data_IF_422300262700
#
_entry.id   IF_422300262700
#
_cell.length_a   1.000
_cell.length_b   1.000
_cell.length_c   1.000
_cell.angle_alpha   90.00
_cell.angle_beta   90.00
_cell.angle_gamma   90.00
#
_symmetry.space_group_name_H-M   'P 1'
#
loop_
_entity.id
_entity.type
_entity.pdbx_description
1 polymer ?
#
# COMPACT_ATOMS: atom_id res chain seq x y z
N UNK A 1 26.42 -44.95 14.44
CA UNK A 1 25.52 -44.92 13.35
C UNK A 1 24.47 -43.59 13.14
N UNK A 2 24.76 -42.89 12.12
CA UNK A 2 23.64 -41.79 11.72
C UNK A 2 23.14 -42.51 11.38
N UNK A 3 21.75 -43.13 12.00
CA UNK A 3 20.34 -43.19 11.21
C UNK A 3 19.86 -42.21 10.27
N UNK A 4 20.19 -42.52 8.55
CA UNK A 4 19.48 -42.02 7.77
C UNK A 4 18.02 -41.54 8.15
N UNK A 5 17.61 -40.45 8.49
CA UNK A 5 16.35 -40.15 8.49
C UNK A 5 15.65 -39.88 7.57
N UNK A 6 14.50 -40.36 7.44
CA UNK A 6 14.16 -40.93 5.61
C UNK A 6 13.34 -39.15 5.42
N UNK A 7 13.37 -39.10 4.72
CA UNK A 7 13.22 -37.46 3.78
C UNK A 7 11.93 -37.13 3.88
N UNK A 8 11.05 -38.40 4.66
CA UNK A 8 9.67 -37.93 5.46
C UNK A 8 9.83 -37.07 6.56
N UNK A 9 10.90 -37.84 7.21
CA UNK A 9 10.79 -37.10 8.92
C UNK A 9 11.57 -35.66 8.88
N UNK A 10 12.23 -35.74 7.88
CA UNK A 10 13.04 -34.40 7.71
C UNK A 10 11.85 -33.22 6.86
N UNK A 11 11.43 -33.61 5.92
CA UNK A 11 10.41 -32.93 5.74
C UNK A 11 8.95 -32.11 6.54
N UNK A 12 8.94 -33.23 7.54
CA UNK A 12 7.79 -32.86 8.30
C UNK A 12 8.70 -31.98 9.31
N UNK A 13 9.70 -32.23 9.98
CA UNK A 13 10.57 -31.02 11.14
C UNK A 13 10.66 -29.73 10.36
N UNK A 14 10.86 -29.77 8.86
CA UNK A 14 11.06 -28.75 8.53
C UNK A 14 9.93 -27.70 8.12
N UNK A 15 8.45 -28.17 8.94
CA UNK A 15 7.51 -27.66 8.33
C UNK A 15 6.58 -27.83 7.50
N UNK A 16 7.05 -28.57 6.37
CA UNK A 16 6.50 -29.40 5.08
C UNK A 16 5.50 -30.49 5.65
N UNK A 17 4.21 -30.53 5.10
CA UNK A 17 3.33 -31.56 5.10
C UNK A 17 3.65 -32.86 4.32
N UNK A 18 2.76 -33.71 4.73
CA UNK A 18 3.27 -35.04 3.77
C UNK A 18 2.98 -35.09 2.31
N UNK A 19 2.37 -33.75 1.76
CA UNK A 19 2.07 -33.78 0.30
C UNK A 19 3.36 -33.69 -0.39
N UNK A 20 4.25 -33.44 0.65
CA UNK A 20 5.77 -32.78 -0.42
C UNK A 20 6.59 -33.83 -0.41
N UNK A 21 6.60 -34.64 0.85
CA UNK A 21 7.14 -35.88 0.60
C UNK A 21 6.48 -36.92 -0.79
N UNK A 22 4.74 -37.05 -0.82
CA UNK A 22 4.66 -37.63 -1.69
C UNK A 22 4.51 -36.78 -2.88
N UNK A 23 4.99 -36.08 -3.55
CA UNK A 23 5.08 -34.81 -4.70
C UNK A 23 6.79 -35.83 -5.29
N UNK A 24 7.70 -35.55 -4.10
CA UNK A 24 8.94 -35.48 -4.44
C UNK A 24 9.27 -36.85 -4.71
N UNK A 25 8.65 -38.18 -3.63
CA UNK A 25 9.32 -39.42 -3.97
C UNK A 25 8.36 -40.02 -5.19
N UNK A 26 7.02 -39.41 -5.37
CA UNK A 26 6.10 -40.69 -6.51
C UNK A 26 5.33 -39.60 -7.39
N UNK A 27 5.51 -38.26 -7.52
CA UNK A 27 4.79 -37.58 -8.13
C UNK A 27 5.85 -36.81 -9.47
N UNK A 28 6.63 -36.43 -9.20
CA UNK A 28 8.13 -35.95 -10.36
C UNK A 28 8.34 -37.01 -10.41
N UNK A 29 8.88 -38.04 -9.91
CA UNK A 29 9.74 -39.34 -10.43
C UNK A 29 9.01 -39.77 -11.33
N UNK A 30 7.47 -39.42 -11.43
CA UNK A 30 6.36 -40.02 -12.70
C UNK A 30 6.03 -41.71 -12.09
N UNK A 31 6.15 -42.01 -10.05
CA UNK A 31 5.95 -42.98 -9.86
C UNK A 31 4.45 -42.80 -9.42
N UNK A 32 3.59 -42.73 -10.33
CA UNK A 32 1.95 -42.35 -10.31
C UNK A 32 1.37 -43.05 -9.11
N UNK A 33 1.13 -44.23 -9.73
CA UNK A 33 0.60 -45.57 -9.21
C UNK A 33 1.11 -45.92 -8.26
N UNK A 34 2.44 -45.57 -7.30
CA UNK A 34 3.01 -45.49 -6.21
C UNK A 34 2.22 -44.75 -5.56
N UNK A 35 2.28 -43.06 -6.13
CA UNK A 35 1.25 -42.40 -4.75
C UNK A 35 0.38 -42.47 -4.67
N UNK A 36 -0.68 -43.12 -5.70
CA UNK A 36 -1.73 -43.74 -5.39
C UNK A 36 -1.61 -44.45 -4.77
N UNK A 37 -1.19 -46.09 -4.31
CA UNK A 37 -1.28 -46.89 -3.41
C UNK A 37 -0.87 -46.53 -1.93
N UNK A 38 -0.20 -45.03 -2.25
CA UNK A 38 0.16 -44.78 -1.00
C UNK A 38 -0.54 -43.91 -0.18
N UNK A 39 -1.82 -43.33 -0.68
CA UNK A 39 -2.41 -42.44 -0.81
C UNK A 39 -3.67 -42.95 0.15
N UNK A 40 -4.01 -44.26 -0.94
CA UNK A 40 -5.39 -45.40 -0.49
C UNK A 40 -4.99 -45.79 0.85
N UNK A 41 -3.96 -46.45 1.20
CA UNK A 41 -3.30 -46.80 2.18
C UNK A 41 -3.04 -45.82 3.38
N UNK A 42 -2.95 -44.64 3.07
CA UNK A 42 -3.26 -43.29 4.22
C UNK A 42 -4.03 -43.14 4.48
N UNK A 43 -5.51 -43.49 3.74
CA UNK A 43 -7.15 -42.78 3.82
C UNK A 43 -7.61 -44.57 4.21
N UNK A 44 -7.24 -45.58 4.34
CA UNK A 44 -7.92 -46.94 4.24
C UNK A 44 -9.37 -46.92 5.04
N UNK A 45 -9.27 -46.26 6.03
CA UNK A 45 -10.49 -46.28 6.75
C UNK A 45 -11.31 -44.83 6.35
N UNK A 46 -11.09 -44.32 5.33
CA UNK A 46 -12.60 -43.37 4.88
C UNK A 46 -13.03 -44.48 3.66
N UNK A 47 -13.38 -44.98 3.71
CA UNK A 47 -14.11 -45.18 2.04
C UNK A 47 -14.39 -44.48 1.63
N UNK A 48 -15.27 -43.10 1.22
CA UNK A 48 -15.32 -42.23 0.30
C UNK A 48 -14.35 -41.29 -0.21
N UNK A 49 -13.48 -41.13 0.65
CA UNK A 49 -11.90 -40.93 0.24
C UNK A 49 -11.48 -41.58 -0.13
N UNK A 50 -11.10 -42.88 0.16
CA UNK A 50 -10.60 -43.96 -1.03
C UNK A 50 -11.02 -43.83 -2.67
N UNK A 51 -12.72 -43.57 -2.68
CA UNK A 51 -13.25 -44.07 -3.99
C UNK A 51 -13.15 -42.47 -4.35
N UNK A 52 -13.25 -41.11 -3.72
CA UNK A 52 -12.39 -39.80 -4.38
C UNK A 52 -11.41 -39.87 -5.32
N UNK A 53 -10.04 -40.15 -4.56
CA UNK A 53 -8.92 -40.62 -4.83
C UNK A 53 -9.11 -41.60 -6.27
N UNK A 54 -9.48 -42.66 -6.02
CA UNK A 54 -9.40 -43.38 -7.21
C UNK A 54 -10.17 -43.25 -8.63
N UNK A 55 -11.34 -42.44 -8.33
CA UNK A 55 -11.94 -41.74 -9.22
C UNK A 55 -11.60 -40.34 -10.07
N UNK A 56 -10.97 -39.73 -8.76
CA UNK A 56 -10.04 -38.39 -9.43
C UNK A 56 -9.09 -39.13 -10.53
N UNK A 57 -8.11 -40.00 -10.14
CA UNK A 57 -7.36 -40.30 -10.51
C UNK A 57 -7.09 -40.89 -12.08
N UNK A 58 -8.13 -41.77 -12.15
CA UNK A 58 -8.63 -42.54 -13.39
C UNK A 58 -9.40 -41.46 -14.08
N UNK A 59 -9.19 -39.98 -13.84
CA UNK A 59 -9.75 -39.33 -15.25
C UNK A 59 -9.08 -38.96 -16.03
N UNK A 60 -10.02 -38.60 -17.49
CA UNK A 60 -8.84 -38.33 -18.75
C UNK A 60 -7.72 -36.82 -18.10
N UNK A 61 -8.60 -36.07 -17.50
CA UNK A 61 -7.75 -34.85 -17.08
C UNK A 61 -7.11 -34.90 -15.94
N UNK A 62 -6.37 -35.96 -15.00
CA UNK A 62 -5.70 -36.00 -14.16
C UNK A 62 -4.45 -36.96 -14.92
N UNK A 63 -4.94 -38.18 -16.23
CA UNK A 63 -3.83 -38.67 -17.50
C UNK A 63 -3.51 -37.79 -18.41
N UNK A 64 -3.94 -36.71 -19.16
CA UNK A 64 -3.45 -35.66 -19.60
C UNK A 64 -2.66 -34.56 -18.44
N UNK A 65 -2.56 -34.61 -17.55
CA UNK A 65 -1.80 -34.08 -16.77
C UNK A 65 -0.63 -34.15 -16.17
N UNK A 66 -0.53 -36.00 -16.38
CA UNK A 66 0.77 -36.54 -15.75
C UNK A 66 1.56 -36.74 -17.12
N UNK A 67 1.19 -36.92 -18.87
CA UNK A 67 1.86 -36.73 -19.51
C UNK A 67 2.35 -35.30 -20.22
N UNK A 68 1.22 -34.77 -19.58
CA UNK A 68 1.96 -33.17 -19.85
C UNK A 68 2.87 -32.70 -18.59
N UNK A 69 3.27 -33.07 -17.22
CA UNK A 69 3.88 -33.14 -16.01
C UNK A 69 5.14 -33.64 -16.64
N UNK A 70 5.17 -34.87 -17.31
CA UNK A 70 6.37 -35.24 -17.60
C UNK A 70 7.17 -35.26 -19.03
N UNK A 71 6.66 -34.52 -20.19
CA UNK A 71 6.80 -33.54 -20.90
C UNK A 71 7.30 -32.46 -21.14
N UNK A 72 7.17 -32.01 -19.54
CA UNK A 72 6.81 -30.05 -19.54
C UNK A 72 6.49 -29.57 -20.15
N UNK A 73 5.12 -29.90 -20.41
CA UNK A 73 3.68 -29.37 -21.39
C UNK A 73 3.15 -28.31 -20.60
N UNK A 74 3.93 -26.96 -20.08
CA UNK A 74 3.25 -26.03 -18.68
C UNK A 74 2.07 -25.42 -19.47
N UNK A 75 1.85 -25.31 -20.17
CA UNK A 75 0.31 -24.77 -20.78
C UNK A 75 -0.82 -25.93 -20.83
N UNK A 76 -0.32 -26.88 -20.99
CA UNK A 76 -1.19 -28.13 -21.12
C UNK A 76 -1.71 -27.95 -19.79
N UNK A 77 -0.57 -27.73 -18.78
CA UNK A 77 -0.97 -28.27 -17.45
C UNK A 77 -1.88 -27.14 -16.66
N UNK A 78 -1.39 -26.00 -17.14
CA UNK A 78 -2.02 -24.41 -16.71
C UNK A 78 -4.02 -24.85 -17.19
N UNK A 79 -3.76 -25.28 -18.13
CA UNK A 79 -4.88 -25.19 -19.11
C UNK A 79 -5.76 -26.38 -18.61
N UNK A 80 -5.56 -27.33 -17.79
CA UNK A 80 -5.72 -28.81 -17.23
C UNK A 80 -6.74 -27.88 -15.96
N UNK A 81 -5.93 -27.16 -15.28
CA UNK A 81 -6.34 -27.05 -14.12
C UNK A 81 -7.17 -25.91 -14.13
N UNK A 82 -6.99 -24.88 -15.15
CA UNK A 82 -8.09 -24.30 -15.10
C UNK A 82 -9.44 -24.67 -15.44
N UNK A 83 -9.65 -25.77 -16.20
CA UNK A 83 -10.78 -26.63 -17.04
C UNK A 83 -11.20 -27.40 -15.57
N UNK A 84 -10.40 -28.00 -14.57
CA UNK A 84 -10.31 -28.54 -13.54
C UNK A 84 -11.06 -28.29 -11.98
N UNK A 85 -11.18 -26.23 -12.72
CA UNK A 85 -11.68 -25.58 -11.48
C UNK A 85 -13.08 -25.51 -11.28
N UNK A 86 -13.68 -26.48 -12.01
CA UNK A 86 -15.05 -26.66 -12.27
C UNK A 86 -16.15 -27.40 -10.47
N UNK A 87 -15.30 -27.26 -9.48
CA UNK A 87 -16.42 -27.67 -8.22
C UNK A 87 -16.65 -26.22 -7.61
N UNK A 88 -18.13 -26.21 -7.86
CA UNK A 88 -18.64 -24.82 -7.70
C UNK A 88 -18.53 -24.55 -5.91
N UNK A 89 -17.96 -25.35 -5.40
CA UNK A 89 -18.01 -26.07 -3.53
C UNK A 89 -16.80 -25.51 -3.01
N UNK A 90 -15.76 -25.38 -3.77
CA UNK A 90 -14.24 -25.12 -3.03
C UNK A 90 -13.59 -24.42 -3.57
N UNK A 91 -13.72 -23.05 -3.60
CA UNK A 91 -12.48 -22.02 -3.63
C UNK A 91 -10.81 -22.40 -3.50
N UNK A 92 -10.56 -22.82 -2.41
CA UNK A 92 -9.51 -23.22 -2.06
C UNK A 92 -8.42 -24.14 -2.68
N UNK A 93 -9.62 -25.08 -4.12
CA UNK A 93 -8.57 -26.00 -4.73
C UNK A 93 -7.99 -24.97 -6.02
N UNK A 94 -8.51 -23.42 -5.84
CA UNK A 94 -8.07 -22.51 -7.12
C UNK A 94 -6.68 -21.66 -6.41
N UNK A 95 -5.98 -22.31 -5.73
CA UNK A 95 -4.63 -21.79 -5.22
C UNK A 95 -3.65 -22.66 -5.67
N UNK A 96 -2.45 -21.99 -6.47
CA UNK A 96 -1.38 -22.74 -6.74
C UNK A 96 -0.16 -22.61 -5.11
N UNK A 97 0.41 -24.06 -5.46
CA UNK A 97 1.29 -24.08 -4.73
C UNK A 97 2.43 -24.14 -4.34
N UNK A 98 3.25 -23.10 -4.48
CA UNK A 98 4.61 -22.74 -4.68
C UNK A 98 5.58 -23.62 -3.82
N UNK A 99 5.57 -24.05 -3.37
CA UNK A 99 6.53 -25.35 -2.16
C UNK A 99 6.79 -26.39 -3.47
N UNK A 100 5.90 -27.09 -4.07
CA UNK A 100 5.41 -28.01 -4.66
C UNK A 100 6.64 -27.80 -5.95
N UNK A 101 5.79 -26.45 -6.62
CA UNK A 101 6.40 -25.92 -7.87
C UNK A 101 8.02 -25.71 -7.78
N UNK A 102 8.30 -24.98 -6.47
CA UNK A 102 10.17 -24.99 -6.01
C UNK A 102 10.57 -26.35 -6.71
N UNK A 103 10.50 -27.38 -6.17
CA UNK A 103 10.74 -28.53 -6.06
C UNK A 103 11.26 -29.14 -7.87
N UNK A 104 10.28 -28.28 -8.37
CA UNK A 104 10.42 -28.73 -10.14
C UNK A 104 12.15 -28.70 -10.78
N UNK A 105 12.64 -28.47 -11.92
CA UNK A 105 13.24 -28.47 -12.53
C UNK A 105 13.45 -26.96 -12.41
N UNK A 106 14.00 -26.39 -12.48
CA UNK A 106 14.42 -24.76 -12.25
C UNK A 106 13.53 -23.57 -13.72
N UNK A 107 13.68 -24.41 -14.73
CA UNK A 107 13.28 -23.29 -16.28
C UNK A 107 11.61 -24.06 -15.74
N UNK A 108 11.39 -24.97 -15.61
CA UNK A 108 10.20 -25.04 -15.28
C UNK A 108 8.79 -24.84 -14.28
N UNK A 109 9.81 -24.81 -13.30
CA UNK A 109 9.66 -23.93 -12.07
C UNK A 109 9.38 -22.17 -12.04
N UNK A 110 10.28 -21.52 -12.90
CA UNK A 110 10.08 -20.22 -13.41
C UNK A 110 9.31 -19.84 -14.60
N UNK A 111 8.85 -21.03 -15.43
CA UNK A 111 7.95 -20.78 -16.23
C UNK A 111 6.51 -20.80 -16.06
N UNK A 112 6.34 -21.60 -15.01
CA UNK A 112 5.44 -22.08 -13.88
C UNK A 112 4.77 -20.31 -13.31
N UNK A 113 5.81 -19.70 -12.55
CA UNK A 113 5.77 -18.80 -11.91
C UNK A 113 5.43 -17.61 -12.80
N UNK A 114 6.01 -17.62 -14.21
CA UNK A 114 5.60 -16.40 -14.94
C UNK A 114 3.98 -16.58 -15.20
N UNK A 115 3.50 -18.02 -15.68
CA UNK A 115 2.44 -18.02 -16.10
C UNK A 115 1.25 -18.00 -15.16
N UNK A 116 1.40 -18.39 -14.02
CA UNK A 116 0.74 -18.07 -12.86
C UNK A 116 0.35 -16.36 -12.73
N UNK A 117 1.09 -15.77 -12.62
CA UNK A 117 1.16 -14.33 -12.62
C UNK A 117 0.64 -13.49 -13.67
N UNK A 118 1.06 -13.58 -14.66
CA UNK A 118 0.11 -13.35 -16.20
C UNK A 118 -1.05 -13.94 -16.11
N UNK A 119 -2.38 -14.77 -16.02
CA UNK A 119 -3.09 -15.46 -15.82
C UNK A 119 -3.83 -14.78 -14.12
N UNK A 120 -3.00 -14.36 -13.27
CA UNK A 120 -3.44 -13.45 -11.57
C UNK A 120 -4.47 -14.61 -11.03
N UNK A 121 -3.68 -15.73 -11.41
CA UNK A 121 -3.81 -16.85 -10.32
C UNK A 121 -3.84 -16.98 -8.85
N UNK A 122 -4.23 -17.41 -8.02
CA UNK A 122 -3.79 -17.30 -6.32
C UNK A 122 -2.95 -18.67 -6.49
N UNK A 123 -2.04 -18.03 -5.10
CA UNK A 123 -0.92 -19.32 -5.17
C UNK A 123 -0.60 -18.76 -3.55
N UNK A 124 0.23 -19.70 -2.83
CA UNK A 124 1.22 -19.72 -1.57
C UNK A 124 2.25 -20.21 -1.64
N UNK A 125 3.43 -19.86 -0.66
CA UNK A 125 4.78 -20.34 -0.59
C UNK A 125 5.41 -19.46 -1.45
N UNK A 126 5.09 -18.23 -1.87
CA UNK A 126 5.98 -17.47 -2.47
C UNK A 126 7.17 -17.19 -1.72
N UNK A 127 7.38 -16.68 -0.60
CA UNK A 127 8.40 -16.76 0.70
C UNK A 127 9.53 -17.71 0.18
N UNK A 128 8.70 -18.74 0.29
CA UNK A 128 10.00 -20.11 -0.14
C UNK A 128 10.68 -20.33 -1.17
N UNK A 129 9.53 -20.16 -2.10
CA UNK A 129 9.97 -20.31 -3.55
C UNK A 129 10.87 -19.07 -4.16
N UNK A 130 10.66 -18.02 -4.21
CA UNK A 130 11.66 -17.11 -4.03
C UNK A 130 13.35 -16.94 -3.30
N UNK A 131 13.12 -17.75 -2.40
CA UNK A 131 14.45 -18.27 -1.38
C UNK A 131 15.08 -18.77 -2.13
N UNK A 132 14.51 -20.10 -2.94
CA UNK A 132 15.10 -21.28 -3.82
C UNK A 132 16.05 -20.29 -5.09
N UNK A 133 14.76 -19.74 -5.71
CA UNK A 133 15.00 -19.52 -7.42
C UNK A 133 15.98 -17.89 -7.23
N UNK A 134 15.89 -17.62 -6.25
CA UNK A 134 16.35 -16.00 -6.06
C UNK A 134 16.15 -14.93 -7.42
N UNK A 135 16.65 -14.22 -8.00
CA UNK A 135 17.29 -13.75 -8.65
C UNK A 135 16.16 -13.48 -10.37
N UNK A 136 16.53 -15.45 -10.72
CA UNK A 136 16.05 -15.97 -12.10
C UNK A 136 13.97 -15.59 -11.98
N UNK A 137 13.48 -15.22 -10.76
CA UNK A 137 12.07 -15.50 -10.43
C UNK A 137 11.86 -13.92 -10.67
N UNK A 138 12.61 -13.14 -10.52
CA UNK A 138 12.00 -11.84 -10.85
C UNK A 138 11.26 -10.92 -12.10
N UNK A 139 11.14 -11.65 -13.15
CA UNK A 139 9.99 -11.32 -13.79
C UNK A 139 8.73 -11.77 -13.58
N UNK A 140 8.64 -12.69 -13.23
CA UNK A 140 7.23 -13.55 -12.08
C UNK A 140 7.09 -12.43 -11.01
N UNK A 141 8.11 -11.75 -10.24
CA UNK A 141 7.94 -11.31 -8.85
C UNK A 141 7.17 -10.07 -9.29
N UNK A 142 7.87 -9.08 -10.41
CA UNK A 142 7.16 -7.98 -10.87
C UNK A 142 6.09 -7.86 -11.62
N UNK A 143 5.42 -9.03 -11.66
CA UNK A 143 4.23 -9.47 -12.75
C UNK A 143 3.14 -9.15 -11.14
N UNK A 144 3.52 -9.92 -10.30
CA UNK A 144 2.86 -10.77 -8.97
C UNK A 144 2.73 -9.19 -8.32
N UNK A 145 3.58 -8.15 -7.84
CA UNK A 145 3.71 -7.04 -7.56
C UNK A 145 2.70 -6.11 -8.30
N UNK A 146 2.88 -6.40 -9.30
CA UNK A 146 1.90 -5.39 -10.16
C UNK A 146 0.65 -4.97 -9.54
N UNK A 147 0.19 -7.00 -9.57
CA UNK A 147 -1.37 -7.24 -9.29
C UNK A 147 -1.37 -7.42 -8.13
N UNK A 148 -0.77 -7.47 -6.65
CA UNK A 148 -1.02 -7.68 -5.52
C UNK A 148 -0.03 -7.13 -4.92
N UNK A 149 -0.22 -5.23 -4.93
CA UNK A 149 1.39 -4.61 -4.68
C UNK A 149 1.50 -4.90 -2.71
N UNK A 150 0.40 -4.95 -2.08
CA UNK A 150 0.09 -5.62 -0.60
C UNK A 150 0.80 -6.57 -0.07
N UNK A 151 0.55 -7.83 -1.14
CA UNK A 151 0.83 -8.96 -0.29
C UNK A 151 2.37 -9.35 -0.92
N UNK A 152 2.94 -9.21 -1.73
CA UNK A 152 4.04 -8.97 -2.56
C UNK A 152 5.08 -7.86 -1.92
N UNK A 153 5.11 -6.95 -1.59
CA UNK A 153 5.90 -6.00 -0.90
C UNK A 153 6.97 -6.59 -0.22
N UNK A 154 6.62 -7.01 1.11
CA UNK A 154 7.23 -7.35 1.91
C UNK A 154 8.44 -8.34 1.79
N UNK A 155 8.31 -8.79 0.74
CA UNK A 155 9.33 -10.08 0.07
C UNK A 155 10.22 -9.39 -0.94
N UNK A 156 9.39 -8.29 -1.77
CA UNK A 156 10.42 -6.96 -2.29
C UNK A 156 11.99 -6.30 -1.93
N UNK A 157 11.41 -6.44 0.14
CA UNK A 157 12.89 -6.06 0.60
C UNK A 157 13.71 -6.91 0.29
N UNK A 158 14.22 -8.02 -0.05
CA UNK A 158 15.09 -8.96 -0.22
C UNK A 158 15.78 -9.07 -1.64
N UNK A 159 15.20 -7.97 -1.74
CA UNK A 159 15.94 -8.41 -3.79
C UNK A 159 16.22 -6.75 -4.06
N UNK A 160 17.36 -6.31 -4.29
CA UNK A 160 17.39 -5.30 -4.54
C UNK A 160 18.39 -5.61 -6.28
N UNK A 161 17.10 -4.97 -7.43
CA UNK A 161 16.96 -5.45 -8.51
C UNK A 161 16.51 -4.02 -9.24
N UNK A 162 17.43 -3.46 -10.44
CA UNK A 162 16.84 -2.09 -10.95
C UNK A 162 15.43 -1.83 -11.18
N UNK A 163 14.91 -2.90 -11.96
CA UNK A 163 13.74 -3.52 -12.25
C UNK A 163 12.28 -2.83 -11.23
N UNK A 164 12.97 -2.82 -10.33
CA UNK A 164 11.64 -2.81 -8.94
C UNK A 164 12.05 -1.11 -8.56
N UNK A 165 12.84 -0.37 -8.90
CA UNK A 165 12.89 0.58 -8.60
C UNK A 165 11.85 1.71 -9.03
N UNK A 166 11.46 1.69 -10.21
CA UNK A 166 10.57 2.29 -10.32
C UNK A 166 9.03 2.08 -9.89
N UNK A 167 8.54 0.82 -10.37
CA UNK A 167 7.09 -0.26 -9.15
C UNK A 167 7.30 0.57 -7.82
N UNK A 168 8.61 0.70 -7.09
CA UNK A 168 8.46 1.04 -5.84
C UNK A 168 8.50 2.93 -6.07
N UNK A 169 9.02 2.86 -6.85
CA UNK A 169 8.79 5.06 -6.57
C UNK A 169 7.40 4.98 -6.66
N UNK A 170 6.84 4.41 -7.94
CA UNK A 170 5.55 4.70 -7.84
C UNK A 170 4.62 4.37 -6.29
N UNK A 171 5.01 3.40 -5.53
CA UNK A 171 4.45 3.12 -4.77
C UNK A 171 4.99 4.18 -3.61
N UNK A 172 5.86 5.01 -3.40
CA UNK A 172 6.33 6.15 -2.61
C UNK A 172 5.70 7.21 -2.86
N UNK A 173 5.24 7.22 -4.49
CA UNK A 173 4.46 8.63 -4.08
C UNK A 173 3.15 8.69 -4.58
N UNK A 174 2.80 7.38 -4.84
CA UNK A 174 1.30 7.19 -4.87
C UNK A 174 0.45 6.91 -3.39
N UNK A 175 0.81 5.78 -2.84
CA UNK A 175 0.20 4.81 -2.09
C UNK A 175 0.72 5.03 -0.57
N UNK A 176 0.16 5.78 0.43
CA UNK A 176 0.24 6.22 1.77
C UNK A 176 0.13 4.59 2.44
N UNK A 177 -0.01 4.06 2.56
CA UNK A 177 -0.25 2.48 3.29
C UNK A 177 0.85 1.85 3.27
N UNK A 178 1.55 1.89 2.02
CA UNK A 178 3.03 0.79 1.59
C UNK A 178 4.38 2.25 1.38
N UNK A 179 3.95 2.93 2.02
CA UNK A 179 5.05 4.21 2.15
C UNK A 179 6.17 4.26 2.83
N UNK A 180 5.93 3.54 3.84
CA UNK A 180 7.18 3.12 4.48
C UNK A 180 8.32 2.09 3.82
N UNK A 181 7.22 0.96 3.96
CA UNK A 181 8.41 -0.44 2.84
C UNK A 181 8.59 0.49 1.70
N UNK A 182 8.29 1.41 0.77
CA UNK A 182 8.47 2.00 -0.62
C UNK A 182 9.68 2.65 0.18
N UNK A 183 9.82 3.66 1.10
CA UNK A 183 11.25 4.66 1.78
C UNK A 183 12.10 3.35 2.28
N UNK A 184 12.01 2.11 3.17
CA UNK A 184 12.99 0.93 3.66
C UNK A 184 13.86 1.05 1.74
N UNK A 185 12.99 0.22 1.19
CA UNK A 185 13.46 -0.22 -0.12
C UNK A 185 14.49 0.70 -1.16
N UNK A 186 13.81 1.71 -0.73
CA UNK A 186 14.77 3.27 -1.76
C UNK A 186 15.72 3.22 -0.83
N UNK A 187 16.33 3.02 0.72
CA UNK A 187 17.05 3.30 1.41
C UNK A 187 18.05 2.12 1.31
N UNK A 188 17.20 0.99 1.43
CA UNK A 188 18.79 0.17 1.38
C UNK A 188 19.19 -0.59 0.44
N UNK A 189 18.85 0.26 -1.18
CA UNK A 189 18.97 -0.35 -2.46
C UNK A 189 18.89 0.98 -3.36
N UNK A 190 20.18 2.04 -2.52
CA UNK A 190 20.06 3.64 -3.15
C UNK A 190 21.16 3.49 -4.71
N UNK A 191 21.48 2.35 -4.85
CA UNK A 191 22.43 2.22 -6.12
C UNK A 191 21.48 1.70 -7.31
N UNK A 192 20.48 0.50 -6.83
CA UNK A 192 19.71 0.32 -7.85
C UNK A 192 18.31 1.64 -8.29
N UNK A 193 18.41 2.70 -7.35
CA UNK A 193 17.12 3.38 -7.12
C UNK A 193 17.20 4.14 -8.18
N UNK A 194 19.20 4.82 -8.27
CA UNK A 194 19.52 6.03 -8.64
C UNK A 194 20.61 5.61 -10.20
N UNK A 195 20.13 4.06 -10.88
CA UNK A 195 20.88 3.89 -11.55
C UNK A 195 18.95 3.69 -12.61
N UNK A 196 18.17 2.86 -11.92
CA UNK A 196 17.07 2.95 -12.77
C UNK A 196 16.15 4.33 -13.13
N UNK A 197 16.08 4.97 -11.96
CA UNK A 197 15.69 6.50 -12.06
C UNK A 197 15.96 7.84 -12.66
N UNK A 198 17.62 7.53 -12.72
CA UNK A 198 18.34 9.08 -12.94
C UNK A 198 17.98 9.36 -14.63
N UNK A 199 17.70 8.54 -15.32
CA UNK A 199 17.11 8.42 -16.66
C UNK A 199 16.04 9.06 -16.74
N UNK A 200 14.95 9.09 -16.33
CA UNK A 200 13.38 9.00 -16.49
C UNK A 200 13.20 10.56 -16.01
N UNK A 201 14.16 10.98 -14.93
CA UNK A 201 14.14 12.42 -14.81
C UNK A 201 14.37 13.46 -15.72
N UNK A 202 15.00 13.00 -17.12
CA UNK A 202 15.07 14.07 -18.12
C UNK A 202 14.45 13.80 -19.14
N UNK A 203 12.91 12.94 -19.17
CA UNK A 203 12.24 12.27 -20.04
C UNK A 203 11.18 13.68 -19.86
N UNK A 204 10.25 13.55 -20.58
CA UNK A 204 8.92 14.53 -21.13
C UNK A 204 8.04 14.00 -19.35
N UNK A 205 7.81 15.33 -18.90
CA UNK A 205 7.00 15.01 -17.87
C UNK A 205 5.64 14.09 -18.11
N UNK A 206 5.89 13.24 -16.58
CA UNK A 206 5.00 12.43 -16.91
C UNK A 206 4.71 11.79 -14.85
N UNK A 207 4.10 10.63 -15.27
CA UNK A 207 3.55 10.40 -13.53
C UNK A 207 5.41 9.56 -13.15
N UNK A 208 5.70 8.55 -14.23
CA UNK A 208 6.75 8.26 -13.99
C UNK A 208 8.10 8.88 -13.33
N UNK A 209 8.35 9.63 -14.39
CA UNK A 209 9.10 10.80 -13.90
C UNK A 209 9.12 11.82 -12.82
N UNK A 210 7.73 11.94 -12.39
CA UNK A 210 7.31 12.49 -11.16
C UNK A 210 8.10 11.64 -10.10
N UNK A 211 7.51 10.62 -10.06
CA UNK A 211 7.67 9.45 -9.07
C UNK A 211 9.20 9.01 -9.28
N UNK A 212 9.89 8.90 -9.95
CA UNK A 212 11.30 8.65 -10.38
C UNK A 212 12.27 10.08 -9.44
N UNK A 213 11.75 11.29 -9.91
CA UNK A 213 12.26 12.55 -9.25
C UNK A 213 11.79 12.90 -7.42
N UNK A 214 10.52 12.33 -7.17
CA UNK A 214 10.57 12.30 -5.98
C UNK A 214 11.55 10.98 -4.78
N UNK A 215 11.48 10.15 -5.60
CA UNK A 215 12.80 8.91 -5.41
C UNK A 215 14.29 9.33 -4.97
N UNK A 216 14.31 10.27 -6.03
CA UNK A 216 15.88 10.71 -5.89
C UNK A 216 16.11 11.61 -4.55
N UNK A 217 15.03 12.74 -4.90
CA UNK A 217 14.93 13.41 -3.43
C UNK A 217 15.17 12.57 -2.51
N UNK A 218 14.21 11.82 -2.02
CA UNK A 218 14.31 11.24 -0.57
C UNK A 218 16.00 10.83 -0.70
N UNK A 219 16.54 10.28 -2.17
CA UNK A 219 17.65 9.72 -1.82
C UNK A 219 18.85 10.79 -1.40
N UNK A 220 18.94 11.85 -1.77
CA UNK A 220 19.51 13.48 -1.69
C UNK A 220 19.20 13.89 -0.49
N UNK A 221 18.29 13.60 0.30
CA UNK A 221 17.59 14.19 1.46
C UNK A 221 18.40 13.23 2.57
N UNK A 222 18.39 12.31 2.32
CA UNK A 222 18.96 10.77 3.11
C UNK A 222 20.91 11.36 2.94
N UNK A 223 21.19 11.93 2.20
CA UNK A 223 22.88 12.57 2.17
C UNK A 223 23.55 11.13 1.07
N UNK A 224 22.70 10.75 0.13
CA UNK A 224 22.98 9.88 -0.86
C UNK A 224 23.73 10.65 -2.17
N UNK A 225 24.23 11.88 -2.09
CA UNK A 225 24.51 12.78 -3.01
C UNK A 225 25.80 12.24 -3.83
N UNK A 226 26.68 11.71 -2.91
CA UNK A 226 28.04 11.10 -3.56
C UNK A 226 27.88 10.00 -4.72
N UNK A 227 26.82 9.37 -3.78
CA UNK A 227 25.96 7.83 -4.60
C UNK A 227 25.58 8.47 -6.02
N UNK A 228 24.53 9.46 -5.87
CA UNK A 228 23.72 9.99 -6.92
C UNK A 228 24.67 10.21 -8.05
N UNK A 229 25.57 11.45 -8.01
CA UNK A 229 27.19 11.73 -8.67
C UNK A 229 27.38 10.95 -9.48
N UNK A 230 27.88 10.04 -8.66
CA UNK A 230 28.72 8.49 -9.07
C UNK A 230 28.10 8.15 -10.14
N UNK A 231 26.16 7.39 -9.85
CA UNK A 231 25.86 6.55 -10.66
C UNK A 231 25.13 7.67 -11.92
N UNK A 232 25.19 9.02 -11.92
CA UNK A 232 24.69 10.21 -12.71
C UNK A 232 26.14 9.78 -13.92
N UNK A 233 27.35 9.96 -13.76
CA UNK A 233 28.32 9.78 -14.11
C UNK A 233 28.61 9.14 -15.01
N UNK A 234 28.05 7.50 -14.98
CA UNK A 234 28.48 6.34 -15.19
C UNK A 234 27.52 6.57 -17.17
N UNK A 235 26.45 7.46 -17.61
CA UNK A 235 25.95 8.10 -18.20
C UNK A 235 27.21 8.61 -19.47
N UNK A 236 28.17 9.25 -18.91
CA UNK A 236 29.18 9.23 -20.00
C UNK A 236 28.73 10.56 -20.53
N UNK A 237 28.17 11.47 -19.66
CA UNK A 237 27.02 12.94 -19.92
C UNK A 237 28.22 14.01 -18.81
N UNK A 238 28.80 14.65 -18.94
CA UNK A 238 29.42 15.25 -18.21
C UNK A 238 28.44 16.89 -17.76
N UNK A 239 27.02 16.75 -18.00
CA UNK A 239 25.94 17.53 -17.63
C UNK A 239 24.92 17.15 -17.14
N UNK A 240 24.85 15.84 -16.62
CA UNK A 240 24.30 14.64 -16.13
C UNK A 240 23.71 15.74 -14.36
N UNK A 241 25.12 15.23 -14.25
CA UNK A 241 25.20 15.64 -12.89
C UNK A 241 24.68 16.85 -11.86
N UNK A 242 25.13 18.23 -12.71
CA UNK A 242 24.93 19.10 -12.78
C UNK A 242 23.64 19.96 -13.00
N UNK A 243 22.77 19.09 -13.58
CA UNK A 243 21.52 19.38 -14.38
C UNK A 243 20.82 18.36 -13.54
N UNK A 244 21.15 17.21 -13.00
CA UNK A 244 20.45 16.35 -11.94
C UNK A 244 20.35 17.37 -10.47
N UNK A 245 21.47 17.64 -10.14
CA UNK A 245 21.55 18.30 -8.52
C UNK A 245 20.83 19.64 -8.82
N UNK A 246 20.45 20.46 -9.94
CA UNK A 246 19.61 21.45 -9.99
C UNK A 246 17.98 21.50 -9.44
N UNK A 247 17.65 20.02 -10.13
CA UNK A 247 16.97 19.41 -9.82
C UNK A 247 16.13 18.72 -9.01
N UNK A 248 17.27 18.53 -7.59
CA UNK A 248 17.21 17.74 -6.72
C UNK A 248 17.22 18.76 -5.31
N UNK A 249 17.81 20.06 -5.49
CA UNK A 249 17.69 21.41 -4.90
C UNK A 249 16.89 22.38 -5.35
N UNK A 250 15.66 22.02 -6.29
CA UNK A 250 15.32 23.44 -6.82
C UNK A 250 13.95 23.48 -5.75
N UNK A 251 14.09 24.50 -5.25
CA UNK A 251 13.10 25.31 -4.05
C UNK A 251 11.78 24.25 -4.57
N UNK A 252 10.65 23.16 -3.61
CA UNK A 252 9.56 22.90 -3.76
C UNK A 252 8.59 23.97 -3.78
N UNK A 253 8.96 25.41 -3.49
CA UNK A 253 7.70 26.12 -4.15
C UNK A 253 7.49 27.22 -5.41
N UNK A 254 8.93 26.52 -6.22
CA UNK A 254 9.16 26.54 -7.80
C UNK A 254 8.77 25.76 -8.20
N UNK A 255 8.11 24.93 -7.94
CA UNK A 255 7.30 24.12 -9.22
C UNK A 255 6.03 23.61 -9.23
N UNK A 256 5.62 24.03 -10.84
CA UNK A 256 4.44 24.52 -11.13
C UNK A 256 4.07 23.36 -12.45
N UNK A 257 2.27 23.34 -11.94
CA UNK A 257 2.21 22.57 -13.44
C UNK A 257 2.28 22.98 -14.46
N UNK A 258 2.73 22.77 -15.92
CA UNK A 258 3.24 22.92 -17.14
C UNK A 258 1.05 23.54 -17.53
N UNK A 259 -0.16 22.64 -16.92
CA UNK A 259 -1.40 23.50 -17.19
C UNK A 259 -2.25 23.45 -16.20
N UNK A 260 -2.36 24.35 -15.47
CA UNK A 260 -3.39 24.77 -14.69
C UNK A 260 -4.81 24.22 -15.13
N UNK A 261 -5.72 22.93 -14.86
CA UNK A 261 -7.34 22.56 -14.79
C UNK A 261 -7.72 24.43 -15.24
N UNK A 262 -8.79 24.32 -15.39
CA UNK A 262 -9.83 25.34 -15.03
C UNK A 262 -11.16 25.29 -14.36
N UNK A 263 -11.25 26.44 -13.37
CA UNK A 263 -11.84 26.35 -12.31
C UNK A 263 -13.60 25.84 -13.00
N UNK A 264 -13.64 24.58 -11.77
CA UNK A 264 -15.10 24.14 -11.98
C UNK A 264 -16.17 24.90 -11.88
N UNK A 265 -17.16 24.69 -12.45
CA UNK A 265 -18.53 25.48 -12.09
C UNK A 265 -19.00 25.75 -10.91
N UNK A 266 -18.76 25.18 -9.50
CA UNK A 266 -19.24 25.36 -8.70
C UNK A 266 -18.35 25.85 -7.55
N UNK A 267 -17.24 26.47 -8.26
CA UNK A 267 -15.97 27.19 -7.52
C UNK A 267 -16.23 28.66 -7.40
N UNK A 268 -17.00 28.88 -6.22
CA UNK A 268 -17.58 30.43 -6.17
C UNK A 268 -17.24 30.58 -4.65
N UNK A 269 -15.62 30.86 -4.49
CA UNK A 269 -15.55 31.54 -3.19
C UNK A 269 -15.74 32.48 -2.44
N UNK A 270 -16.49 33.62 -3.33
CA UNK A 270 -17.11 34.47 -2.90
C UNK A 270 -17.75 34.76 -1.71
N UNK A 271 -18.74 33.37 -1.84
CA UNK A 271 -19.90 33.39 -1.50
C UNK A 271 -19.45 31.86 0.09
N UNK A 272 -18.38 31.87 -0.08
CA UNK A 272 -17.97 31.09 1.04
C UNK A 272 -17.23 31.94 2.37
N UNK A 273 -16.85 31.41 3.52
CA UNK A 273 -15.98 31.84 4.74
C UNK A 273 -15.26 31.82 4.31
N UNK A 274 -14.29 33.18 4.53
CA UNK A 274 -12.95 33.74 3.96
C UNK A 274 -12.37 33.54 4.89
N UNK A 275 -10.41 32.81 4.64
CA UNK A 275 -9.45 33.04 5.36
C UNK A 275 -9.11 34.59 6.07
N UNK A 276 -8.96 34.28 7.31
CA UNK A 276 -8.63 35.92 7.87
C UNK A 276 -7.29 35.45 8.37
N UNK A 277 -6.20 36.62 8.15
CA UNK A 277 -4.80 37.10 8.21
C UNK A 277 -5.17 36.52 10.29
N UNK A 278 -3.68 36.29 10.65
CA UNK A 278 -3.61 36.01 11.90
C UNK A 278 -2.64 37.52 12.79
N UNK A 279 -2.16 38.44 11.93
CA UNK A 279 -1.92 39.65 11.83
C UNK A 279 -2.94 40.72 12.73
N UNK A 280 -3.96 40.61 11.91
CA UNK A 280 -4.74 41.67 11.88
C UNK A 280 -5.77 41.77 11.32
N UNK A 281 -6.57 40.21 11.54
CA UNK A 281 -8.01 39.41 11.42
C UNK A 281 -8.23 40.07 9.99
N UNK A 282 -8.03 40.62 9.03
CA UNK A 282 -8.63 41.23 8.04
C UNK A 282 -8.46 39.91 6.80
N UNK A 283 -9.66 39.85 6.46
CA UNK A 283 -10.18 38.62 4.89
C UNK A 283 -9.74 38.70 3.97
N UNK A 284 -8.63 37.63 3.33
CA UNK A 284 -8.17 37.73 2.29
C UNK A 284 -9.37 38.36 1.17
N UNK A 285 -8.65 39.11 -0.03
CA UNK A 285 -9.00 39.80 -1.07
C UNK A 285 -9.43 38.20 -2.14
N UNK A 286 -10.73 39.04 -2.93
CA UNK A 286 -10.87 38.17 -3.87
C UNK A 286 -9.76 37.34 -4.74
N UNK A 287 -8.78 38.26 -5.52
CA UNK A 287 -8.06 37.80 -6.09
C UNK A 287 -7.06 36.67 -5.31
N UNK A 288 -6.42 37.09 -3.85
CA UNK A 288 -6.19 35.98 -3.33
C UNK A 288 -6.82 34.38 -3.66
N UNK A 289 -8.39 34.49 -3.32
CA UNK A 289 -9.11 33.43 -3.41
C UNK A 289 -8.82 32.92 -4.84
N UNK A 290 -8.93 33.60 -5.56
CA UNK A 290 -8.94 32.57 -7.06
C UNK A 290 -7.11 32.66 -7.04
N UNK A 291 -6.47 32.54 -6.31
CA UNK A 291 -4.79 31.94 -6.80
C UNK A 291 -4.58 31.33 -5.44
N UNK A 292 -5.65 31.03 -4.57
CA UNK A 292 -5.66 29.88 -3.61
C UNK A 292 -6.64 28.71 -4.45
N UNK A 293 -7.64 29.11 -4.91
CA UNK A 293 -8.04 27.80 -5.86
C UNK A 293 -7.04 27.43 -6.89
N UNK A 294 -6.72 28.70 -7.62
CA UNK A 294 -5.43 27.83 -8.69
C UNK A 294 -4.63 26.44 -8.02
N UNK A 295 -4.14 27.13 -6.76
CA UNK A 295 -2.81 26.45 -6.41
C UNK A 295 -3.52 25.00 -6.14
N UNK A 296 -4.75 24.97 -5.49
CA UNK A 296 -5.42 23.79 -5.12
C UNK A 296 -5.85 22.72 -5.71
N UNK A 297 -5.64 23.37 -7.17
CA UNK A 297 -5.86 22.21 -8.60
C UNK A 297 -4.42 21.92 -9.10
N UNK A 298 -3.48 22.40 -7.95
CA UNK A 298 -2.34 22.01 -8.95
C UNK A 298 -1.83 20.61 -7.94
N UNK A 299 -2.89 19.65 -7.83
CA UNK A 299 -2.54 18.31 -7.21
C UNK A 299 -2.04 17.69 -8.09
N UNK A 300 -0.83 17.34 -7.78
CA UNK A 300 0.30 15.92 -8.61
C UNK A 300 0.50 15.13 -7.45
N UNK A 301 -0.04 14.00 -7.77
CA UNK A 301 0.12 12.22 -7.28
C UNK A 301 -0.57 12.83 -5.93
N UNK A 302 -1.75 13.52 -6.03
CA UNK A 302 -2.76 13.71 -4.43
C UNK A 302 -2.19 14.12 -3.21
N UNK A 303 -1.19 15.02 -4.03
CA UNK A 303 -0.30 16.29 -3.28
C UNK A 303 -0.32 17.26 -3.25
N UNK A 304 -1.06 18.10 -2.37
CA UNK A 304 -0.88 19.68 -2.64
C UNK A 304 0.23 20.35 -3.24
N UNK A 305 0.54 21.80 -3.33
CA UNK A 305 1.45 22.48 -3.83
C UNK A 305 2.00 22.90 -2.82
N UNK A 306 2.92 22.92 -2.44
CA UNK A 306 3.84 23.00 -0.93
C UNK A 306 3.65 24.56 -0.99
N UNK A 307 3.55 25.25 -1.68
CA UNK A 307 2.54 26.70 -1.28
C UNK A 307 1.40 27.04 -0.51
N UNK A 308 0.78 26.50 -0.56
CA UNK A 308 -0.68 26.09 0.43
C UNK A 308 -0.37 25.95 1.64
N UNK A 309 1.40 25.57 2.28
CA UNK A 309 1.70 25.38 3.43
C UNK A 309 1.57 26.27 4.31
N UNK A 310 2.62 27.17 3.40
CA UNK A 310 2.40 29.00 3.78
C UNK A 310 1.19 30.05 4.27
N UNK A 311 0.04 29.48 3.49
CA UNK A 311 -1.74 29.68 4.48
C UNK A 311 -1.59 29.61 5.72
N UNK A 312 -1.16 28.36 6.21
CA UNK A 312 -1.23 28.01 7.44
C UNK A 312 -0.33 28.75 8.05
N UNK A 313 0.44 29.76 8.37
CA UNK A 313 1.76 30.52 8.69
C UNK A 313 1.06 32.15 8.91
N UNK A 314 0.47 32.34 7.88
CA UNK A 314 -0.51 33.64 7.59
C UNK A 314 -1.99 33.89 7.92
N UNK A 315 -2.38 32.76 7.63
CA UNK A 315 -4.21 33.03 8.32
C UNK A 315 -4.51 31.84 9.64
N UNK A 316 -5.70 32.57 10.07
CA UNK A 316 -5.97 31.35 11.32
C UNK A 316 -6.79 30.31 11.01
N UNK A 317 -6.17 29.39 11.30
CA UNK A 317 -6.21 27.74 11.34
C UNK A 317 -8.28 27.75 11.45
N UNK A 318 -8.74 28.17 11.95
CA UNK A 318 -10.30 28.33 11.79
C UNK A 318 -11.12 28.37 10.72
N UNK A 319 -10.73 29.78 9.84
CA UNK A 319 -11.22 30.42 9.42
C UNK A 319 -10.77 29.80 7.81
N UNK A 320 -9.44 28.87 8.00
CA UNK A 320 -8.96 28.08 6.66
C UNK A 320 -9.98 26.57 6.77
N UNK A 321 -9.88 26.03 7.68
CA UNK A 321 -10.49 25.20 7.99
C UNK A 321 -12.60 25.50 7.16
N UNK A 322 -13.28 25.88 7.46
CA UNK A 322 -14.52 26.78 7.33
C UNK A 322 -14.74 26.58 5.77
N UNK A 323 -13.13 27.64 5.26
CA UNK A 323 -13.38 27.57 3.74
C UNK A 323 -13.10 26.50 2.93
N UNK A 324 -12.45 25.65 3.87
CA UNK A 324 -11.99 24.39 3.36
C UNK A 324 -13.50 23.36 3.44
N UNK A 325 -14.41 23.76 4.09
CA UNK A 325 -15.35 22.93 4.42
C UNK A 325 -16.70 23.64 3.75
N UNK A 326 -16.49 24.81 3.61
CA UNK A 326 -17.45 25.03 1.87
C UNK A 326 -17.34 25.08 1.06
N UNK A 327 -15.96 24.80 0.56
CA UNK A 327 -15.02 24.17 -0.69
C UNK A 327 -16.09 22.79 -1.00
N UNK A 328 -16.02 21.87 0.49
CA UNK A 328 -16.20 20.78 0.11
C UNK A 328 -17.80 20.29 -0.22
N UNK A 329 -18.30 21.16 0.62
CA UNK A 329 -19.77 21.33 0.57
C UNK A 329 -20.30 21.68 -0.45
N UNK A 330 -19.59 22.25 -1.58
CA UNK A 330 -19.61 23.10 -3.02
C UNK A 330 -19.86 21.81 -3.89
N UNK A 331 -18.92 21.07 -3.46
CA UNK A 331 -18.53 20.25 -4.34
C UNK A 331 -19.23 18.73 -4.42
N UNK A 332 -19.38 18.47 -2.61
CA UNK A 332 -20.68 17.25 -2.74
C UNK A 332 -22.12 17.78 -3.50
N UNK A 333 -22.48 19.21 -3.39
CA UNK A 333 -23.93 19.42 -4.36
C UNK A 333 -23.72 19.79 -5.87
N UNK A 334 -22.67 19.96 -6.20
CA UNK A 334 -22.11 19.69 -7.79
C UNK A 334 -21.92 18.19 -7.89
N UNK A 335 -22.55 16.95 -6.71
CA UNK A 335 -22.72 15.71 -7.48
C UNK A 335 -21.26 14.71 -7.05
N UNK A 336 -20.24 15.54 -6.55
CA UNK A 336 -18.97 14.97 -6.36
C UNK A 336 -18.31 14.54 -6.95
N UNK A 337 -17.87 15.46 -8.53
CA UNK A 337 -17.30 15.09 -9.62
C UNK A 337 -15.73 14.51 -9.35
N UNK A 338 -15.59 12.89 -9.73
CA UNK A 338 -14.18 12.61 -9.49
C UNK A 338 -13.14 13.14 -9.85
N UNK A 339 -12.86 14.52 -11.31
CA UNK A 339 -12.18 15.11 -11.73
C UNK A 339 -11.70 16.14 -10.86
N UNK A 340 -12.78 16.41 -9.82
CA UNK A 340 -12.24 17.45 -8.91
C UNK A 340 -12.33 17.28 -7.84
N UNK A 341 -11.64 15.90 -7.39
CA UNK A 341 -11.24 15.14 -6.31
C UNK A 341 -10.76 16.43 -5.39
N UNK A 342 -9.89 17.25 -5.37
CA UNK A 342 -8.86 18.30 -4.91
C UNK A 342 -9.55 18.62 -3.68
N UNK A 343 -11.21 18.95 -4.21
CA UNK A 343 -12.06 20.04 -3.64
C UNK A 343 -12.07 18.99 -2.12
N UNK A 344 -12.27 17.85 -1.98
CA UNK A 344 -12.55 17.07 -0.95
C UNK A 344 -11.33 16.97 -0.41
N UNK A 345 -9.89 16.63 -1.23
CA UNK A 345 -8.65 16.66 -0.52
C UNK A 345 -8.06 17.62 0.32
N UNK A 346 -9.29 18.84 0.15
CA UNK A 346 -8.55 20.31 0.39
C UNK A 346 -8.97 20.44 2.43
N UNK A 347 -9.50 18.98 2.73
CA UNK A 347 -9.64 19.01 4.20
C UNK A 347 -8.76 18.30 4.95
N UNK A 348 -8.21 17.43 3.86
CA UNK A 348 -6.55 17.08 4.52
C UNK A 348 -5.76 18.13 4.77
N UNK A 349 -5.78 19.18 3.91
CA UNK A 349 -4.69 20.25 4.30
C UNK A 349 -4.94 21.35 5.39
N UNK A 350 -6.27 21.99 4.92
CA UNK A 350 -7.07 23.11 6.17
C UNK A 350 -8.24 22.87 6.95
N UNK A 351 -8.23 21.60 7.08
CA UNK A 351 -9.56 21.20 8.46
C UNK A 351 -8.43 20.81 9.81
N UNK A 352 -9.60 21.58 10.15
CA UNK A 352 -9.31 21.38 12.41
C UNK A 352 -10.16 19.89 12.95
N UNK A 353 -9.76 20.20 13.74
CA UNK A 353 -10.92 19.02 15.13
C UNK A 353 -12.19 19.43 15.09
N UNK A 354 -12.72 20.09 14.35
CA UNK A 354 -14.42 20.07 14.34
C UNK A 354 -14.55 19.39 12.68
N UNK A 355 -14.06 20.16 11.58
CA UNK A 355 -13.84 19.42 10.49
C UNK A 355 -13.27 17.97 10.30
N UNK A 356 -12.78 16.93 11.67
CA UNK A 356 -12.43 15.78 11.58
C UNK A 356 -13.73 15.34 12.01
N UNK A 357 -14.23 15.84 13.00
CA UNK A 357 -15.89 15.58 13.86
C UNK A 357 -16.66 15.52 12.63
N UNK A 358 -16.77 16.53 11.53
CA UNK A 358 -18.22 16.50 11.13
C UNK A 358 -17.66 15.60 9.77
N UNK A 359 -16.90 15.47 9.52
CA UNK A 359 -16.51 14.47 8.19
C UNK A 359 -16.63 12.94 8.95
N UNK A 360 -16.19 12.73 9.90
CA UNK A 360 -16.51 11.41 10.89
C UNK A 360 -17.77 11.06 10.71
N UNK A 361 -19.13 12.26 10.76
CA UNK A 361 -20.36 11.89 10.62
C UNK A 361 -20.81 11.40 9.38
N UNK A 362 -20.12 12.44 7.97
CA UNK A 362 -20.39 11.89 7.10
C UNK A 362 -19.94 10.49 6.61
N UNK A 363 -18.79 10.27 6.90
CA UNK A 363 -18.13 8.82 6.88
C UNK A 363 -18.95 7.88 6.89
N UNK A 364 -19.35 8.19 8.30
CA UNK A 364 -20.38 6.67 9.10
C UNK A 364 -21.87 6.63 8.02
N UNK A 365 -22.16 7.71 7.55
CA UNK A 365 -23.48 7.86 6.57
C UNK A 365 -23.29 7.12 5.26
N UNK A 366 -22.42 7.83 4.72
CA UNK A 366 -22.45 6.96 3.31
C UNK A 366 -22.48 5.85 2.59
N UNK A 367 -21.96 4.68 3.56
CA UNK A 367 -22.22 3.23 2.88
C UNK A 367 -23.41 3.13 3.17
N UNK A 368 -24.59 3.72 4.07
CA UNK A 368 -25.94 3.76 3.93
C UNK A 368 -26.60 4.18 2.77
N UNK A 369 -25.66 4.97 2.32
CA UNK A 369 -26.36 5.91 0.87
C UNK A 369 -25.64 5.16 -0.50
N UNK A 370 -25.51 4.09 -0.31
CA UNK A 370 -24.47 3.32 -1.35
C UNK A 370 -23.46 4.02 -1.90
N UNK A 371 -22.34 5.15 -1.14
CA UNK A 371 -21.56 5.78 -1.54
C UNK A 371 -19.81 5.50 -0.46
N UNK A 372 -19.82 3.99 -0.44
CA UNK A 372 -18.71 3.14 0.30
C UNK A 372 -17.23 3.77 0.16
N UNK A 373 -17.17 3.97 -1.11
CA UNK A 373 -15.81 4.97 -2.26
C UNK A 373 -15.19 5.79 -1.91
N UNK A 374 -16.33 6.67 -1.02
CA UNK A 374 -16.85 8.36 -0.72
C UNK A 374 -16.51 7.94 0.95
N UNK A 375 -16.82 7.23 1.19
CA UNK A 375 -16.38 6.42 3.25
C UNK A 375 -15.18 6.22 3.28
N UNK A 376 -14.47 5.61 2.07
CA UNK A 376 -13.08 4.93 2.44
C UNK A 376 -11.94 6.32 1.62
N UNK A 377 -12.50 7.39 0.93
CA UNK A 377 -11.61 8.30 0.42
C UNK A 377 -11.78 9.41 1.66
N UNK A 378 -12.60 9.16 2.45
CA UNK A 378 -12.98 10.05 3.59
C UNK A 378 -11.91 9.85 4.98
N UNK A 379 -12.01 8.68 4.93
CA UNK A 379 -10.79 7.56 5.86
C UNK A 379 -9.74 8.33 5.60
N UNK A 380 -8.85 8.46 4.08
CA UNK A 380 -7.94 8.88 3.50
C UNK A 380 -7.52 10.30 4.14
N UNK A 381 -8.59 11.11 4.43
CA UNK A 381 -8.61 12.26 4.34
C UNK A 381 -8.14 12.45 6.18
N UNK A 382 -8.88 11.87 6.89
CA UNK A 382 -8.55 12.27 8.44
C UNK A 382 -7.44 11.34 8.71
N UNK A 383 -6.87 10.54 7.55
CA UNK A 383 -5.40 9.93 7.78
C UNK A 383 -4.46 11.35 7.55
N UNK A 384 -4.97 11.99 6.81
CA UNK A 384 -3.81 12.92 5.83
C UNK A 384 -3.97 14.28 7.04
N UNK A 385 -4.78 14.75 7.35
CA UNK A 385 -4.97 15.94 8.34
C UNK A 385 -4.07 15.64 9.11
N UNK A 386 -3.60 14.71 10.01
CA UNK A 386 -2.25 14.40 10.62
C UNK A 386 -2.56 15.13 12.38
N UNK A 387 -3.92 15.28 12.87
CA UNK A 387 -4.15 16.02 13.75
C UNK A 387 -4.75 14.65 14.66
N UNK A 388 -4.48 14.98 16.39
CA UNK A 388 -5.30 13.68 17.41
C UNK A 388 -6.50 12.99 17.12
N UNK A 389 -7.78 14.72 16.94
CA UNK A 389 -8.55 14.68 16.83
C UNK A 389 -8.89 13.72 15.62
N UNK A 390 -8.47 13.76 14.50
CA UNK A 390 -8.43 12.76 13.46
C UNK A 390 -8.55 11.30 13.37
N UNK A 391 -7.45 11.02 14.31
CA UNK A 391 -6.43 9.71 14.73
C UNK A 391 -7.59 8.94 15.84
N UNK A 392 -7.92 9.93 16.39
CA UNK A 392 -9.39 9.41 17.73
C UNK A 392 -10.77 8.69 16.80
N UNK A 393 -10.89 9.60 15.80
CA UNK A 393 -12.17 9.37 15.34
C UNK A 393 -11.91 8.05 14.15
N UNK A 394 -11.13 8.44 13.58
CA UNK A 394 -10.36 7.05 12.52
C UNK A 394 -10.50 5.54 13.62
N UNK A 395 -10.26 5.47 15.01
CA UNK A 395 -10.18 4.66 15.74
C UNK A 395 -11.64 4.24 16.38
N UNK A 396 -12.41 5.43 16.39
CA UNK A 396 -13.39 5.78 16.64
C UNK A 396 -14.11 4.75 16.02
N UNK A 397 -14.26 4.78 14.28
CA UNK A 397 -14.47 4.18 13.56
C UNK A 397 -14.65 2.29 13.35
N UNK A 398 -12.83 2.43 13.14
CA UNK A 398 -12.21 1.06 13.10
C UNK A 398 -13.00 -0.23 14.43
N UNK A 399 -13.77 0.43 15.75
CA UNK A 399 -13.84 -0.40 16.48
C UNK A 399 -15.56 -0.23 16.62
N UNK A 400 -16.40 0.85 16.01
CA UNK A 400 -17.71 1.05 16.03
C UNK A 400 -18.65 1.19 14.92
N UNK A 401 -18.05 1.36 13.83
CA UNK A 401 -18.88 1.52 12.97
C UNK A 401 -19.72 0.09 12.52
N UNK A 402 -20.80 0.64 12.00
CA UNK A 402 -21.66 -0.91 11.38
C UNK A 402 -21.66 -1.43 10.13
N UNK A 403 -20.69 -0.73 9.60
CA UNK A 403 -20.29 -1.76 8.14
C UNK A 403 -18.85 -2.32 8.58
N UNK A 404 -18.60 -3.54 8.65
CA UNK A 404 -17.72 -4.60 8.27
C UNK A 404 -16.72 -3.93 7.21
N UNK A 405 -16.66 -3.63 6.23
CA UNK A 405 -15.98 -2.88 5.29
C UNK A 405 -14.98 -1.60 5.75
N UNK A 406 -15.92 -0.83 6.18
CA UNK A 406 -15.32 0.13 6.89
C UNK A 406 -14.77 0.41 7.72
N UNK A 407 -15.00 -0.70 8.86
CA UNK A 407 -14.31 -0.86 10.19
C UNK A 407 -12.60 -1.37 9.57
N UNK A 408 -12.81 -2.43 8.88
CA UNK A 408 -11.81 -3.15 8.24
C UNK A 408 -11.06 -2.17 7.60
N UNK A 409 -11.29 -0.81 6.61
CA UNK A 409 -10.54 -0.04 5.94
C UNK A 409 -10.11 1.26 7.16
N UNK A 410 -10.81 1.30 7.98
CA UNK A 410 -9.89 2.15 9.13
C UNK A 410 -9.13 1.47 10.05
N UNK A 411 -9.23 0.16 10.13
CA UNK A 411 -8.43 -0.53 11.01
C UNK A 411 -6.92 -0.22 10.15
N UNK A 412 -7.18 -0.77 8.87
CA UNK A 412 -5.63 -1.25 8.21
C UNK A 412 -5.44 0.78 7.73
N UNK A 413 -5.84 1.89 7.73
CA UNK A 413 -5.61 2.87 7.67
C UNK A 413 -4.60 3.16 9.13
N UNK A 414 -5.11 3.13 10.33
CA UNK A 414 -4.46 2.84 11.00
C UNK A 414 -3.15 2.30 11.60
N UNK A 415 -3.50 1.23 11.30
CA UNK A 415 -2.02 0.16 10.75
C UNK A 415 -0.91 0.73 9.98
N UNK A 416 -1.30 1.52 9.38
CA UNK A 416 -0.43 2.07 8.56
C UNK A 416 -0.05 3.58 8.85
N UNK A 417 -0.93 4.30 9.87
CA UNK A 417 0.19 5.24 10.67
C UNK A 417 0.51 4.72 11.95
N UNK A 418 0.39 3.82 12.15
CA UNK A 418 1.33 3.41 13.42
C UNK A 418 2.62 2.55 13.04
N UNK A 419 2.25 1.88 11.82
CA UNK A 419 4.01 1.69 11.47
C UNK A 419 4.88 2.86 10.87
N UNK A 420 4.30 3.95 10.53
CA UNK A 420 4.80 5.60 10.05
C UNK A 420 5.03 6.17 11.21
N UNK A 421 4.66 5.88 12.44
CA UNK A 421 5.10 6.13 13.22
C UNK A 421 6.33 5.36 14.22
N UNK A 422 6.55 3.97 13.94
CA UNK A 422 7.05 2.83 14.77
C UNK A 422 6.57 2.51 16.03
N UNK A 423 5.22 2.59 16.04
CA UNK A 423 4.11 2.38 17.21
C UNK A 423 3.35 0.98 16.32
N UNK A 424 3.37 -0.32 17.82
CA UNK A 424 2.04 -0.81 17.14
C UNK A 424 0.95 -0.29 17.06
N UNK A 425 -0.27 -0.53 16.59
CA UNK A 425 -1.89 -0.26 16.85
C UNK A 425 -2.40 0.16 18.06
N UNK A 426 -1.43 -0.98 18.88
CA UNK A 426 -2.32 -0.74 20.28
C UNK A 426 -1.52 0.38 21.18
N UNK A 427 -0.25 0.67 21.10
CA UNK A 427 0.86 1.72 21.15
C UNK A 427 0.18 3.05 20.76
N UNK A 428 -0.53 2.81 19.44
CA UNK A 428 -0.44 4.23 18.96
C UNK A 428 -2.33 4.33 19.64
N UNK A 429 -3.28 3.89 19.80
CA UNK A 429 -4.53 3.40 20.43
C UNK A 429 -4.52 4.39 22.16
N UNK A 430 -3.57 3.61 23.04
CA UNK A 430 -3.29 4.22 24.16
C UNK A 430 -2.98 5.80 24.35
N UNK A 431 -1.84 5.82 22.89
CA UNK A 431 -1.22 7.37 22.95
C UNK A 431 -2.66 8.36 22.40
N UNK A 432 -3.37 7.66 22.15
CA UNK A 432 -4.52 8.56 21.78
C UNK A 432 -5.84 8.96 22.46
N UNK A 433 -5.58 8.24 23.56
CA UNK A 433 -6.59 8.80 24.70
C UNK A 433 -6.08 10.17 25.28
N UNK A 434 -7.47 11.06 25.67
CA UNK A 434 -7.10 12.24 25.29
C UNK A 434 -6.56 12.62 26.91
N UNK A 435 -6.03 13.18 27.04
CA UNK A 435 -5.18 13.61 28.78
C UNK A 435 -6.15 14.17 29.13
N UNK A 436 -7.35 15.05 28.50
CA UNK A 436 -8.23 16.00 29.03
C UNK A 436 -7.20 16.85 30.16
N UNK A 437 -5.52 17.42 29.54
CA UNK A 437 -5.29 18.70 30.44
C UNK A 437 -4.40 17.93 31.69
N UNK A 438 -4.66 16.80 32.15
CA UNK A 438 -4.23 16.47 33.23
C UNK A 438 -2.57 16.47 33.12
N UNK A 439 -1.82 16.20 32.06
CA UNK A 439 -0.32 16.29 31.81
C UNK A 439 0.26 17.61 32.47
N UNK A 440 -0.78 18.53 32.11
CA UNK A 440 0.20 19.70 33.20
C UNK A 440 -0.52 20.20 34.27
N UNK A 441 0.65 20.02 35.49
CA UNK A 441 0.61 20.13 36.37
C UNK A 441 -0.42 21.46 37.00
N UNK A 442 -0.16 22.71 36.12
CA UNK A 442 -1.60 23.78 36.43
C UNK A 442 -2.80 23.21 36.32
N UNK A 443 -3.30 22.77 35.41
CA UNK A 443 -4.67 22.01 34.96
C UNK A 443 -5.15 20.87 35.91
N UNK A 444 -4.03 20.72 36.89
CA UNK A 444 -4.48 19.94 38.16
C UNK A 444 -4.69 20.73 39.95
N UNK A 445 -4.53 22.06 39.16
CA UNK A 445 -4.76 23.46 40.67
C UNK A 445 -5.92 23.69 40.14
N UNK A 446 -6.39 23.88 41.35
CA UNK A 446 -7.97 24.13 41.33
C UNK A 446 -8.21 25.51 42.03
N UNK A 447 -8.55 26.23 42.11
CA UNK A 447 -8.55 27.74 42.89
C UNK A 447 -9.70 28.69 43.42
N UNK A 448 -9.72 28.19 44.56
CA UNK A 448 -11.10 28.83 45.26
C UNK A 448 -11.11 29.73 45.98
N UNK A 449 -10.32 30.60 45.86
CA UNK A 449 -9.58 31.84 46.66
C UNK A 449 -9.38 31.46 47.85
N UNK A 450 -9.33 31.51 49.09
CA UNK A 450 -8.59 31.42 49.93
C UNK A 450 -7.86 29.90 50.11
N UNK A 451 -8.64 29.20 48.73
CA UNK A 451 -8.04 27.47 49.46
C UNK A 451 -7.83 27.59 47.54
N UNK A 452 -6.61 26.60 47.71
CA UNK A 452 -5.93 25.75 46.21
C UNK A 452 -6.22 24.27 46.44
N UNK A 453 -6.55 23.67 46.20
CA UNK A 453 -6.47 22.16 45.93
C UNK A 453 -5.89 21.59 43.94
N UNK A 454 -4.89 20.72 44.86
CA UNK A 454 -4.48 20.12 43.58
C UNK A 454 -4.68 18.74 43.67
N UNK A 455 -5.10 17.99 42.54
CA UNK A 455 -5.00 16.49 42.17
C UNK A 455 -4.05 16.00 41.80
N UNK A 456 -3.30 14.51 42.69
CA UNK A 456 -2.47 13.94 42.59
C UNK A 456 -2.79 12.18 42.38
N UNK A 457 -2.73 11.82 41.63
CA UNK A 457 -2.99 10.05 41.35
C UNK A 457 -2.00 9.49 42.57
N UNK A 458 -2.57 9.12 43.20
CA UNK A 458 -1.58 8.16 43.38
C UNK A 458 -0.79 6.90 42.77
N UNK A 459 0.08 5.62 42.35
CA UNK A 459 0.14 4.65 42.25
C UNK A 459 -0.43 3.39 43.43
#
# INVERSE_FOLDING_TARGET
>A
RMEQKSGRVVLQELGFGDDVWLFLNYILPGKLDAARNSLIVQWHYYQGRVEEILNGWNSPEAQLAEQALRSGHIEALINIWENDNYSRYRPEKSVWNLYLLAQLPREMALTFWLRINEKKHLFAGEDYFLSILGLDALPGLLLAFSHRPKETFPLILNFGATELALPVARVWHRFAGQRNLARQWILQWPEHTATALIPLVFVKPCDNSEAALFALRLLYEQGHSELLQTVANRWDRADMWPALEKILTQNPMEIYPARIPKAPDFWHPQMWSRPRLITNNQTVTNDALEIIGEMLRFTQGGRFYSGLEQLKTFCQPQTLAAFAWDLFTAWQQAGAPAKDNWAFLALSLFGDESTARDLTTQILAWPQEGKSARAVSGLNILTLMNNDMALIQLHHISQRAKSRPLRDNAAEFLQVVAENRGLSQEELADRLVPTLGLDDPQALSFDFGPRQFTVRFDE
#
